data_IF_822264363493
#
_entry.id   IF_822264363493
#
_cell.length_a   1.000
_cell.length_b   1.000
_cell.length_c   1.000
_cell.angle_alpha   90.00
_cell.angle_beta   90.00
_cell.angle_gamma   90.00
#
_symmetry.space_group_name_H-M   'P 1'
#
loop_
_entity.id
_entity.type
_entity.pdbx_description
1 polymer ?
#
# COMPACT_ATOMS: atom_id res chain seq x y z
N UNK A 1 0.07 -57.06 -20.91
CA UNK A 1 -1.26 -57.47 -20.61
C UNK A 1 -2.03 -55.86 -21.08
N UNK A 2 -2.51 -55.83 -22.38
CA UNK A 2 -3.81 -55.41 -22.80
C UNK A 2 -5.08 -54.97 -21.89
N UNK A 3 -4.68 -53.47 -22.97
CA UNK A 3 -6.20 -52.93 -23.66
C UNK A 3 -7.48 -52.56 -23.17
N UNK A 4 -7.78 -51.47 -23.21
CA UNK A 4 -9.19 -51.11 -24.47
C UNK A 4 -9.79 -50.08 -23.66
N UNK A 5 -9.46 -49.10 -25.08
CA UNK A 5 -10.53 -48.42 -25.58
C UNK A 5 -11.85 -47.95 -25.43
N UNK A 6 -12.66 -47.30 -25.36
CA UNK A 6 -14.22 -46.83 -25.73
C UNK A 6 -14.12 -45.74 -26.14
N UNK A 7 -14.25 -45.38 -27.64
CA UNK A 7 -14.83 -44.35 -28.32
C UNK A 7 -16.40 -44.47 -28.39
N UNK A 8 -17.29 -43.28 -27.87
CA UNK A 8 -18.55 -43.32 -28.38
C UNK A 8 -18.93 -42.25 -29.23
N UNK A 9 -19.46 -42.06 -30.02
CA UNK A 9 -19.67 -40.86 -30.76
C UNK A 9 -21.37 -40.97 -30.90
N UNK A 10 -21.56 -39.88 -31.06
CA UNK A 10 -23.17 -39.78 -31.25
C UNK A 10 -23.33 -38.30 -32.06
N UNK A 11 -23.64 -38.51 -33.16
CA UNK A 11 -24.02 -37.57 -34.38
C UNK A 11 -25.02 -37.33 -34.61
N UNK A 12 -26.19 -36.33 -34.34
CA UNK A 12 -27.06 -36.01 -35.28
C UNK A 12 -27.76 -34.68 -35.47
N UNK A 13 -28.07 -34.79 -36.91
CA UNK A 13 -28.53 -33.88 -37.58
C UNK A 13 -29.75 -33.26 -37.55
N UNK A 14 -29.32 -31.81 -38.18
CA UNK A 14 -30.63 -31.22 -39.15
C UNK A 14 -32.07 -31.25 -38.41
N UNK A 15 -32.15 -30.42 -38.71
CA UNK A 15 -33.82 -29.72 -39.39
C UNK A 15 -33.94 -27.91 -39.08
N UNK A 16 -33.68 -27.47 -40.63
CA UNK A 16 -34.00 -26.13 -40.24
C UNK A 16 -35.61 -25.72 -40.60
N UNK A 17 -35.93 -24.99 -40.48
CA UNK A 17 -37.29 -24.22 -41.34
C UNK A 17 -37.32 -22.90 -41.03
N UNK A 18 -37.14 -22.13 -42.20
CA UNK A 18 -37.19 -20.61 -42.94
C UNK A 18 -38.62 -20.28 -42.95
N UNK A 19 -39.40 -19.20 -42.03
CA UNK A 19 -40.65 -18.80 -42.91
C UNK A 19 -40.38 -16.62 -43.08
N UNK A 20 -41.00 -16.37 -44.11
CA UNK A 20 -40.61 -14.97 -44.21
C UNK A 20 -41.63 -14.01 -42.97
N UNK A 21 -41.36 -12.46 -43.16
CA UNK A 21 -41.51 -11.32 -42.85
C UNK A 21 -43.19 -11.38 -43.26
N UNK A 22 -44.08 -10.09 -42.79
CA UNK A 22 -43.74 -8.57 -43.57
C UNK A 22 -43.50 -7.63 -42.11
N UNK A 23 -43.14 -6.32 -43.31
CA UNK A 23 -42.76 -4.75 -42.39
C UNK A 23 -44.25 -4.65 -42.25
N UNK A 24 -43.84 -3.64 -40.94
CA UNK A 24 -45.11 -2.59 -41.22
C UNK A 24 -43.96 -1.10 -40.17
N UNK A 25 -44.06 -0.03 -41.22
CA UNK A 25 -43.46 1.13 -40.75
C UNK A 25 -44.83 1.91 -40.08
N UNK A 26 -44.01 2.40 -38.81
CA UNK A 26 -44.87 3.61 -38.80
C UNK A 26 -43.67 4.84 -37.94
N UNK A 27 -43.67 5.67 -38.48
CA UNK A 27 -42.62 6.78 -38.29
C UNK A 27 -43.07 7.75 -36.86
N UNK A 28 -42.58 7.59 -35.93
CA UNK A 28 -42.59 8.42 -34.85
C UNK A 28 -41.25 9.36 -34.83
N UNK A 29 -41.20 10.64 -35.63
CA UNK A 29 -40.26 11.35 -34.76
C UNK A 29 -39.76 11.81 -33.46
N UNK A 30 -38.80 11.65 -32.60
CA UNK A 30 -39.03 11.90 -31.48
C UNK A 30 -37.25 12.67 -31.37
N UNK A 31 -37.74 14.28 -30.56
CA UNK A 31 -37.12 15.36 -30.70
C UNK A 31 -35.72 14.96 -29.48
N UNK A 32 -34.66 15.67 -30.32
CA UNK A 32 -33.59 15.32 -30.15
C UNK A 32 -33.69 16.09 -28.77
N UNK A 33 -33.03 15.72 -27.44
CA UNK A 33 -32.98 17.17 -26.12
C UNK A 33 -31.66 16.99 -26.73
N UNK A 34 -30.82 18.40 -26.02
CA UNK A 34 -29.55 18.46 -26.00
C UNK A 34 -28.94 17.74 -25.22
N UNK A 35 -27.49 16.41 -25.88
CA UNK A 35 -26.35 16.16 -24.72
C UNK A 35 -26.14 16.75 -23.79
N UNK A 36 -26.24 16.74 -22.53
CA UNK A 36 -25.64 17.13 -21.46
C UNK A 36 -24.32 16.28 -21.58
N UNK A 37 -23.32 17.57 -21.83
CA UNK A 37 -22.08 17.51 -21.87
C UNK A 37 -21.22 16.98 -20.51
N UNK A 38 -20.76 15.83 -21.02
CA UNK A 38 -20.32 14.74 -19.83
C UNK A 38 -18.85 15.86 -19.65
N UNK A 39 -19.09 16.01 -18.37
CA UNK A 39 -17.45 16.72 -18.27
C UNK A 39 -16.86 15.74 -17.94
N UNK A 40 -15.53 16.00 -18.44
CA UNK A 40 -14.47 14.90 -18.37
C UNK A 40 -13.52 14.60 -16.74
N UNK A 41 -13.88 13.32 -16.34
CA UNK A 41 -13.03 13.33 -15.10
C UNK A 41 -12.10 14.24 -14.69
N UNK A 42 -11.84 15.25 -14.05
CA UNK A 42 -10.54 15.88 -13.40
C UNK A 42 -9.73 14.90 -13.33
N UNK A 43 -8.32 14.91 -13.99
CA UNK A 43 -7.38 14.13 -13.84
C UNK A 43 -6.94 13.90 -12.23
N UNK A 44 -7.49 12.88 -11.87
CA UNK A 44 -6.84 13.28 -10.20
C UNK A 44 -5.27 12.87 -10.16
N UNK A 45 -5.02 13.86 -9.46
CA UNK A 45 -3.11 13.74 -8.74
C UNK A 45 -2.91 12.96 -7.99
N UNK A 46 -2.01 12.21 -8.53
CA UNK A 46 -1.63 11.36 -8.05
C UNK A 46 -0.92 11.70 -6.58
N UNK A 47 0.23 12.86 -6.30
CA UNK A 47 0.13 13.17 -5.03
C UNK A 47 -0.66 14.47 -4.63
N UNK A 48 -1.00 14.42 -3.14
CA UNK A 48 -1.53 15.77 -2.99
C UNK A 48 -0.70 17.09 -3.11
N UNK A 49 0.80 17.13 -3.84
CA UNK A 49 1.53 18.11 -3.60
C UNK A 49 2.24 17.43 -4.65
N UNK A 50 3.37 18.32 -5.34
CA UNK A 50 4.24 17.75 -6.04
C UNK A 50 5.73 18.20 -5.33
N UNK A 51 6.52 16.92 -5.44
CA UNK A 51 7.65 18.05 -4.50
C UNK A 51 8.58 17.86 -5.17
N UNK A 52 9.11 19.30 -3.80
CA UNK A 52 10.05 20.38 -4.81
C UNK A 52 11.42 19.64 -4.96
N UNK A 53 11.82 18.53 -4.88
CA UNK A 53 13.01 18.12 -5.22
C UNK A 53 12.88 16.68 -5.50
N UNK A 54 13.39 15.57 -6.89
CA UNK A 54 13.44 14.41 -6.59
C UNK A 54 14.71 13.38 -5.64
N UNK A 55 14.79 13.31 -5.14
CA UNK A 55 15.21 12.01 -4.16
C UNK A 55 15.69 11.15 -4.83
N UNK A 56 17.48 11.25 -4.27
CA UNK A 56 18.50 10.49 -4.74
C UNK A 56 19.43 10.19 -4.05
N UNK A 57 20.21 8.49 -4.00
CA UNK A 57 21.35 8.30 -3.16
C UNK A 57 21.89 9.71 -2.71
N UNK A 58 22.19 10.29 -3.48
CA UNK A 58 23.55 11.75 -3.20
C UNK A 58 22.36 12.57 -2.29
N UNK A 59 21.41 12.96 -2.22
CA UNK A 59 20.65 14.06 -1.98
C UNK A 59 19.32 14.13 -1.05
N UNK A 60 19.18 12.70 -0.56
CA UNK A 60 17.86 12.14 0.58
C UNK A 60 18.13 12.62 1.99
N UNK A 61 19.58 12.06 2.07
CA UNK A 61 20.16 12.25 3.63
C UNK A 61 20.72 13.56 3.86
N UNK A 62 21.21 14.78 3.04
CA UNK A 62 20.82 16.36 3.38
C UNK A 62 19.28 16.81 3.59
N UNK A 63 18.86 16.22 2.97
CA UNK A 63 17.47 17.08 2.29
C UNK A 63 16.44 16.82 3.62
N UNK A 64 16.85 15.26 3.99
CA UNK A 64 15.89 14.70 5.26
C UNK A 64 16.59 15.29 6.39
N UNK A 65 17.76 15.44 6.79
CA UNK A 65 18.33 15.96 7.46
C UNK A 65 17.86 17.42 8.03
N UNK A 66 18.17 18.65 6.84
CA UNK A 66 17.01 19.52 7.01
C UNK A 66 15.46 19.91 7.20
N UNK A 67 15.34 18.70 6.64
CA UNK A 67 13.94 18.37 6.96
C UNK A 67 13.37 18.40 8.28
N UNK A 68 14.14 17.66 9.15
CA UNK A 68 13.83 17.23 10.47
C UNK A 68 14.29 18.78 11.54
N UNK A 69 15.16 19.04 10.78
CA UNK A 69 15.01 20.29 11.67
C UNK A 69 13.66 21.65 12.04
N UNK A 70 12.88 21.32 11.17
CA UNK A 70 11.44 21.89 11.19
C UNK A 70 10.83 21.30 12.59
N UNK A 71 9.82 21.77 13.38
CA UNK A 71 8.69 21.36 13.82
C UNK A 71 8.00 20.00 13.16
N UNK A 72 8.36 19.00 13.39
CA UNK A 72 7.70 18.01 12.75
C UNK A 72 6.13 16.97 13.72
N UNK A 73 5.22 17.22 12.94
CA UNK A 73 4.59 16.32 13.62
C UNK A 73 4.70 15.00 14.36
N UNK A 74 4.45 14.68 15.54
CA UNK A 74 5.09 13.20 15.86
C UNK A 74 3.99 11.93 15.57
N UNK A 75 2.87 12.48 15.26
CA UNK A 75 1.71 11.04 15.30
C UNK A 75 1.14 11.78 13.81
N UNK A 76 0.54 10.34 13.25
CA UNK A 76 -0.02 9.79 12.19
C UNK A 76 -1.29 8.93 12.64
N UNK A 77 -2.30 9.38 11.48
CA UNK A 77 -3.51 8.27 11.59
C UNK A 77 -3.16 7.47 10.00
N UNK A 78 -3.45 5.83 10.40
CA UNK A 78 -3.74 5.40 9.07
C UNK A 78 -5.41 4.65 9.54
N UNK A 79 -6.36 5.36 8.06
CA UNK A 79 -7.27 4.17 7.82
C UNK A 79 -7.24 3.57 6.94
N UNK A 80 -8.40 2.30 7.46
CA UNK A 80 -8.13 1.18 6.43
C UNK A 80 -9.84 0.78 6.38
N UNK A 81 -10.32 -0.09 6.12
CA UNK A 81 -11.83 -0.91 6.54
C UNK A 81 -11.54 -1.78 7.36
N UNK A 82 -10.99 -1.68 8.18
CA UNK A 82 -10.85 -2.47 9.95
C UNK A 82 -10.75 -1.65 10.59
N UNK A 83 -10.66 0.32 10.88
CA UNK A 83 -10.51 0.99 11.55
C UNK A 83 -9.16 1.81 11.25
N UNK A 84 -9.11 2.57 12.03
CA UNK A 84 -8.02 3.48 12.71
C UNK A 84 -6.99 2.93 12.93
N UNK A 85 -5.49 3.26 12.88
CA UNK A 85 -4.39 2.88 13.61
C UNK A 85 -3.56 4.24 14.09
N UNK A 86 -3.21 4.79 15.48
CA UNK A 86 -2.63 6.07 15.65
C UNK A 86 -1.10 5.68 15.71
N UNK A 87 -0.54 6.42 15.16
CA UNK A 87 1.20 5.98 15.71
C UNK A 87 1.76 7.03 15.80
N UNK A 88 2.20 6.81 17.22
CA UNK A 88 3.42 8.05 17.65
C UNK A 88 4.68 7.78 16.85
N UNK A 89 5.37 8.66 16.05
CA UNK A 89 6.72 8.85 15.90
C UNK A 89 8.00 8.65 16.89
N UNK A 90 9.22 8.45 16.60
CA UNK A 90 10.25 8.25 17.45
C UNK A 90 11.23 9.69 17.28
N UNK A 91 11.61 10.75 17.75
CA UNK A 91 12.59 11.56 17.77
C UNK A 91 13.74 10.96 17.99
N UNK A 92 13.59 9.67 18.28
CA UNK A 92 15.30 8.44 18.29
C UNK A 92 16.01 8.32 17.02
N UNK A 93 15.05 8.24 15.80
CA UNK A 93 14.38 8.22 14.33
C UNK A 93 14.60 8.90 13.34
N UNK A 94 15.41 10.20 13.84
CA UNK A 94 15.13 11.17 12.66
C UNK A 94 14.77 11.38 11.02
N UNK A 95 15.55 10.23 10.67
CA UNK A 95 15.75 10.02 8.74
C UNK A 95 14.29 9.46 8.94
N UNK A 96 14.15 8.56 9.69
CA UNK A 96 12.83 7.63 9.11
C UNK A 96 11.52 8.52 9.68
N UNK A 97 11.81 9.51 10.71
CA UNK A 97 10.63 9.90 10.90
C UNK A 97 10.15 10.85 9.95
N UNK A 98 11.57 11.42 10.10
CA UNK A 98 11.09 12.65 8.74
C UNK A 98 10.82 12.35 7.50
N UNK A 99 11.32 10.92 6.77
CA UNK A 99 11.16 10.73 5.70
C UNK A 99 9.49 10.05 6.04
N UNK A 100 8.96 9.52 6.76
CA UNK A 100 7.70 8.78 7.04
C UNK A 100 6.51 10.25 7.19
N UNK A 101 7.09 11.44 7.76
CA UNK A 101 6.05 12.48 7.72
C UNK A 101 6.27 13.08 6.16
N UNK A 102 6.94 13.19 5.59
CA UNK A 102 7.47 13.46 3.94
C UNK A 102 6.73 13.07 3.25
N UNK A 103 6.80 11.92 3.34
CA UNK A 103 5.78 11.04 2.11
C UNK A 103 4.40 10.68 2.72
N UNK A 104 4.04 10.95 4.06
CA UNK A 104 2.16 11.26 4.10
C UNK A 104 2.18 12.81 3.79
N UNK A 105 2.71 13.76 4.03
CA UNK A 105 2.25 15.12 3.77
C UNK A 105 1.93 14.88 2.05
N UNK A 106 2.94 14.25 1.46
CA UNK A 106 2.60 14.17 -0.20
C UNK A 106 1.66 13.47 -0.85
N UNK A 107 1.06 12.60 0.23
CA UNK A 107 0.12 11.58 0.08
C UNK A 107 0.69 10.29 -0.94
N UNK A 108 2.00 9.61 -0.38
CA UNK A 108 2.25 8.84 -1.11
C UNK A 108 1.38 7.46 -0.45
N UNK A 109 0.92 7.35 0.43
CA UNK A 109 0.94 6.16 0.92
C UNK A 109 -0.77 5.87 0.82
N UNK A 110 -1.31 6.88 0.55
CA UNK A 110 -2.97 6.77 0.06
C UNK A 110 -2.79 5.78 -1.29
N UNK A 111 -3.80 5.21 -1.26
CA UNK A 111 -4.13 3.76 -2.20
C UNK A 111 -3.01 2.79 -1.81
N UNK A 112 -1.73 2.85 -1.34
CA UNK A 112 -1.22 1.40 -1.03
C UNK A 112 -1.98 0.70 -0.09
N UNK A 113 -1.37 -0.43 -0.12
CA UNK A 113 -1.60 -1.50 0.56
C UNK A 113 -0.84 -2.05 1.96
N UNK A 114 -1.53 -2.67 2.67
CA UNK A 114 -1.03 -3.82 3.44
C UNK A 114 -0.44 -4.94 2.55
N UNK A 115 0.38 -5.10 1.93
CA UNK A 115 0.81 -5.84 0.49
C UNK A 115 1.45 -7.01 1.07
N UNK A 116 1.46 -7.22 2.70
CA UNK A 116 2.20 -8.62 3.05
C UNK A 116 1.94 -9.07 4.51
N UNK A 117 1.13 -9.65 5.40
CA UNK A 117 0.65 -10.03 6.12
C UNK A 117 0.99 -11.40 6.03
N UNK A 118 1.99 -11.10 7.70
CA UNK A 118 2.54 -12.65 8.53
C UNK A 118 1.72 -12.66 9.83
N UNK A 119 1.10 -13.91 9.74
CA UNK A 119 0.54 -14.27 10.98
C UNK A 119 1.46 -14.32 12.09
N UNK A 120 0.56 -13.83 13.28
CA UNK A 120 1.12 -13.33 14.20
C UNK A 120 2.66 -13.56 14.37
N UNK A 121 3.06 -12.49 13.32
CA UNK A 121 4.48 -11.70 13.33
C UNK A 121 4.59 -9.96 13.11
N UNK A 122 3.94 -9.79 11.63
CA UNK A 122 4.03 -8.43 11.18
C UNK A 122 2.84 -8.13 10.12
N UNK A 123 2.28 -6.82 10.21
CA UNK A 123 1.90 -6.14 8.92
C UNK A 123 2.58 -5.52 8.09
N UNK A 124 2.91 -5.47 7.05
CA UNK A 124 3.42 -4.57 6.10
C UNK A 124 3.15 -3.68 4.98
N UNK A 125 3.33 -2.73 4.81
CA UNK A 125 2.89 -1.79 3.56
C UNK A 125 3.16 -0.67 3.51
N UNK A 126 2.55 -0.02 2.26
CA UNK A 126 3.14 1.42 1.27
C UNK A 126 3.31 0.72 0.09
N UNK A 127 3.06 -0.30 -0.08
CA UNK A 127 3.05 -0.79 -1.53
C UNK A 127 2.02 -1.27 -2.22
N UNK A 128 2.08 -1.25 -3.45
CA UNK A 128 0.83 -1.43 -4.04
C UNK A 128 1.41 -2.20 -5.97
N UNK A 129 0.73 -3.02 -5.99
CA UNK A 129 0.95 -3.44 -7.51
C UNK A 129 0.74 -2.04 -8.57
N UNK A 130 -0.28 -1.17 -8.49
CA UNK A 130 -1.09 -0.53 -9.11
C UNK A 130 -0.24 0.51 -9.58
N UNK A 131 -0.46 0.90 -11.07
CA UNK A 131 0.97 1.85 -11.26
C UNK A 131 0.49 2.75 -11.22
N UNK A 132 0.00 3.43 -10.38
CA UNK A 132 0.08 4.97 -10.01
C UNK A 132 1.18 4.48 -8.49
N UNK A 133 1.55 3.89 -7.92
CA UNK A 133 2.43 3.83 -7.04
C UNK A 133 3.45 3.88 -7.48
N UNK A 134 3.62 3.22 -8.67
CA UNK A 134 5.06 3.43 -9.39
C UNK A 134 5.58 4.61 -9.69
N UNK A 135 4.31 5.57 -10.53
CA UNK A 135 4.34 6.70 -10.87
C UNK A 135 4.62 7.52 -9.80
N UNK A 136 4.08 7.39 -8.39
CA UNK A 136 4.11 8.88 -7.41
C UNK A 136 5.89 8.55 -7.06
N UNK A 137 6.36 7.39 -6.77
CA UNK A 137 7.96 6.93 -6.63
C UNK A 137 8.76 7.45 -7.73
N UNK A 138 8.57 7.35 -8.37
CA UNK A 138 9.23 8.42 -9.78
C UNK A 138 9.26 9.94 -9.74
N UNK A 139 7.98 10.04 -9.24
CA UNK A 139 8.01 11.44 -8.97
C UNK A 139 9.07 12.06 -7.80
N UNK A 140 8.82 11.41 -6.62
CA UNK A 140 9.83 11.01 -5.59
C UNK A 140 10.89 10.91 -5.32
N UNK A 141 11.56 10.26 -5.97
CA UNK A 141 12.83 9.65 -6.34
C UNK A 141 13.03 8.34 -6.30
N UNK A 142 13.90 7.69 -5.76
CA UNK A 142 15.15 6.39 -5.57
C UNK A 142 15.97 6.76 -4.51
N UNK A 143 16.00 6.09 -3.48
CA UNK A 143 16.96 6.35 -2.40
C UNK A 143 16.86 5.52 -1.28
N UNK A 144 17.74 4.78 -0.50
CA UNK A 144 17.57 4.60 0.66
C UNK A 144 17.73 5.07 2.10
N UNK A 145 17.56 4.57 3.08
CA UNK A 145 17.45 5.05 4.36
C UNK A 145 18.75 4.27 4.92
N UNK A 146 19.61 5.08 5.60
CA UNK A 146 20.93 4.68 6.45
C UNK A 146 20.03 3.87 7.88
N UNK A 147 20.84 3.03 8.81
CA UNK A 147 20.07 2.65 10.20
C UNK A 147 20.48 4.14 11.16
N UNK A 148 19.42 3.96 11.55
CA UNK A 148 19.01 4.87 12.82
C UNK A 148 18.88 4.47 13.73
N UNK A 149 19.54 3.61 14.02
CA UNK A 149 19.38 2.43 15.35
C UNK A 149 19.98 3.47 16.88
N UNK A 150 19.51 3.92 17.88
CA UNK A 150 20.00 4.14 19.16
C UNK A 150 19.60 3.04 19.68
N UNK A 151 20.43 3.14 21.03
CA UNK A 151 20.49 2.36 21.70
C UNK A 151 19.06 1.98 22.68
N UNK A 152 18.90 1.02 22.67
CA UNK A 152 17.72 0.54 23.49
C UNK A 152 16.00 0.42 23.17
N UNK A 153 16.19 1.14 21.93
CA UNK A 153 15.08 0.88 21.15
C UNK A 153 14.88 -0.48 20.06
N UNK A 154 13.78 -1.03 21.00
CA UNK A 154 13.38 -2.97 21.03
C UNK A 154 11.98 -3.10 20.06
N UNK A 155 11.93 -4.21 19.13
CA UNK A 155 10.47 -3.88 18.37
C UNK A 155 9.46 -5.29 19.32
N UNK A 156 9.37 -4.23 20.11
CA UNK A 156 7.83 -4.53 21.06
C UNK A 156 6.45 -4.53 20.33
N UNK A 157 5.69 -5.60 20.51
CA UNK A 157 4.23 -5.25 19.70
C UNK A 157 3.83 -3.90 19.63
N UNK A 158 3.22 -3.54 18.68
CA UNK A 158 3.30 -2.24 17.74
C UNK A 158 4.14 -1.39 17.80
N UNK A 159 5.22 -1.58 17.73
CA UNK A 159 6.26 -1.27 17.19
C UNK A 159 6.32 -1.32 15.46
N UNK A 160 6.96 0.22 14.75
CA UNK A 160 6.78 0.12 13.50
C UNK A 160 8.38 0.51 12.90
N UNK A 161 8.62 -0.01 12.00
CA UNK A 161 10.13 -0.36 11.43
C UNK A 161 9.83 -0.24 9.75
N UNK A 162 10.68 0.39 9.53
CA UNK A 162 11.12 -0.21 7.60
C UNK A 162 11.66 -1.35 7.32
N UNK A 163 11.00 -2.11 6.52
CA UNK A 163 11.88 -2.97 5.80
C UNK A 163 13.19 -2.87 5.23
N UNK A 164 14.18 -3.76 5.06
CA UNK A 164 15.37 -3.95 3.73
C UNK A 164 14.54 -4.11 2.35
N UNK A 165 14.97 -3.24 1.69
CA UNK A 165 14.71 -3.27 -0.01
C UNK A 165 15.34 -4.19 -0.51
N UNK A 166 16.45 -4.94 -0.32
CA UNK A 166 17.46 -6.18 -0.55
C UNK A 166 17.66 -7.15 0.67
N UNK A 167 17.60 -8.23 -0.28
CA UNK A 167 17.90 -9.63 0.56
C UNK A 167 19.32 -9.07 0.88
N UNK A 168 20.26 -8.90 0.68
CA UNK A 168 21.38 -9.06 0.18
C UNK A 168 22.06 -7.76 1.57
N UNK A 169 21.78 -7.30 2.38
CA UNK A 169 21.89 -5.77 3.08
C UNK A 169 22.77 -5.94 3.96
N UNK A 170 24.10 -5.59 3.64
CA UNK A 170 25.30 -5.61 4.89
C UNK A 170 25.14 -4.53 5.66
N UNK A 171 24.15 -3.14 4.64
CA UNK A 171 24.90 -1.60 4.98
C UNK A 171 23.03 -1.86 6.13
N UNK A 172 22.72 -2.57 6.13
CA UNK A 172 21.16 -2.16 6.81
C UNK A 172 20.44 -1.35 6.28
N UNK A 173 20.38 -0.91 5.20
CA UNK A 173 19.61 0.21 4.44
C UNK A 173 18.08 -0.37 4.47
N UNK A 174 17.35 1.00 5.02
CA UNK A 174 15.54 0.72 5.00
C UNK A 174 15.07 1.37 3.47
N UNK A 175 14.46 0.26 2.93
CA UNK A 175 12.88 1.25 2.02
C UNK A 175 12.95 2.35 2.45
N UNK A 176 12.59 3.06 2.18
CA UNK A 176 11.30 4.74 2.60
C UNK A 176 9.94 4.75 2.09
N UNK A 177 9.65 3.72 1.57
CA UNK A 177 8.41 3.83 0.71
C UNK A 177 7.66 2.67 1.16
N UNK A 178 8.19 1.47 2.43
CA UNK A 178 7.87 0.84 2.98
C UNK A 178 7.85 0.43 4.58
N UNK A 179 6.79 0.11 5.50
CA UNK A 179 6.68 -0.14 6.97
C UNK A 179 5.96 -1.08 7.13
N UNK A 180 6.86 -1.46 8.29
CA UNK A 180 5.85 -2.93 8.62
C UNK A 180 5.14 -2.60 10.74
N UNK A 181 4.61 -2.92 11.00
CA UNK A 181 3.89 -3.19 12.68
C UNK A 181 4.16 -4.51 12.92
N UNK A 182 4.91 -3.96 14.17
CA UNK A 182 4.29 -5.55 14.67
C UNK A 182 3.78 -6.42 15.23
N UNK A 183 3.00 -7.04 15.26
CA UNK A 183 2.15 -8.05 15.78
C UNK A 183 2.11 -9.12 16.57
N UNK A 184 2.98 -9.52 16.57
CA UNK A 184 3.85 -10.71 17.30
C UNK A 184 3.36 -10.52 19.16
N UNK A 185 3.26 -11.37 19.65
CA UNK A 185 2.64 -11.12 21.21
C UNK A 185 4.19 -11.42 21.74
N UNK A 186 4.59 -10.46 22.56
CA UNK A 186 6.06 -10.75 23.53
C UNK A 186 6.92 -10.09 22.55
N UNK A 187 6.69 -9.48 21.47
CA UNK A 187 7.33 -8.60 20.38
C UNK A 187 8.31 -9.67 19.30
N UNK A 188 9.47 -8.78 18.78
CA UNK A 188 10.16 -9.34 17.69
C UNK A 188 11.29 -8.67 17.80
N UNK A 189 11.83 -9.51 18.86
CA UNK A 189 13.33 -8.93 19.53
C UNK A 189 14.52 -9.25 18.39
N UNK A 190 14.57 -10.25 17.25
CA UNK A 190 15.37 -10.69 16.41
C UNK A 190 15.59 -9.99 15.50
N UNK A 191 14.60 -9.14 15.08
CA UNK A 191 14.71 -8.07 14.64
C UNK A 191 15.59 -6.29 14.58
N UNK A 192 16.04 -6.98 16.15
CA UNK A 192 16.43 -5.43 16.42
C UNK A 192 18.25 -5.50 16.11
N UNK A 193 18.45 -4.02 15.75
CA UNK A 193 19.80 -3.93 15.51
C UNK A 193 19.82 -4.58 14.08
N UNK A 194 18.84 -5.07 13.44
CA UNK A 194 18.82 -4.92 12.17
C UNK A 194 17.70 -4.15 11.41
N UNK A 195 16.95 -3.84 12.31
CA UNK A 195 15.75 -3.06 11.46
C UNK A 195 15.70 -1.71 11.91
N UNK A 196 15.03 -0.71 12.01
CA UNK A 196 15.06 0.98 12.68
C UNK A 196 13.41 0.67 13.22
N UNK A 197 13.73 0.50 14.25
CA UNK A 197 12.16 1.04 14.96
C UNK A 197 11.91 2.50 14.80
N UNK A 198 11.05 3.53 13.97
CA UNK A 198 10.70 4.67 13.97
C UNK A 198 9.61 5.38 14.50
N UNK A 199 8.69 4.37 15.37
CA UNK A 199 7.46 4.62 15.70
C UNK A 199 6.85 3.64 16.57
N UNK A 200 5.91 3.79 17.10
CA UNK A 200 4.59 2.78 17.54
C UNK A 200 3.35 3.12 17.82
N UNK A 201 2.45 1.72 17.78
CA UNK A 201 1.13 2.22 17.60
C UNK A 201 0.53 2.84 19.15
N UNK A 202 -0.38 3.90 19.25
CA UNK A 202 -0.37 4.16 20.07
C UNK A 202 -2.08 3.88 20.67
N UNK A 203 -2.84 3.72 19.35
CA UNK A 203 -4.50 3.36 19.15
C UNK A 203 -4.26 2.37 18.29
N UNK A 204 -5.18 1.57 18.04
CA UNK A 204 -5.89 0.72 16.80
C UNK A 204 -5.00 -0.79 16.95
N UNK A 205 -3.94 -1.19 18.06
CA UNK A 205 -3.75 -2.47 18.00
C UNK A 205 -5.07 -3.67 17.35
N UNK A 206 -6.21 -3.43 18.17
CA UNK A 206 -7.24 -4.34 17.49
C UNK A 206 -7.39 -4.56 16.63
N UNK A 207 -7.25 -3.09 15.44
CA UNK A 207 -7.17 -3.31 13.98
C UNK A 207 -5.77 -3.97 13.10
N UNK A 208 -5.05 -3.54 13.85
CA UNK A 208 -3.73 -4.11 13.79
C UNK A 208 -4.00 -5.78 13.18
N UNK A 209 -4.37 -6.25 14.68
CA UNK A 209 -4.80 -7.63 15.18
C UNK A 209 -6.27 -8.26 14.04
N UNK A 210 -7.03 -7.65 13.48
CA UNK A 210 -7.63 -7.60 12.54
C UNK A 210 -7.41 -7.74 11.05
N UNK A 211 -6.24 -6.67 10.93
CA UNK A 211 -5.55 -7.11 9.42
C UNK A 211 -4.95 -7.97 9.66
N UNK A 212 -4.16 -8.40 10.37
CA UNK A 212 -3.48 -9.88 10.57
C UNK A 212 -3.83 -11.01 10.26
N UNK A 213 -5.10 -11.39 10.65
CA UNK A 213 -6.73 -12.44 10.65
C UNK A 213 -7.24 -12.52 9.58
N UNK A 214 -6.42 -11.63 8.41
CA UNK A 214 -7.52 -11.83 7.05
C UNK A 214 -6.55 -12.94 6.50
N UNK A 215 -7.69 -13.67 5.14
CA UNK A 215 -7.42 -14.75 4.19
C UNK A 215 -5.75 -14.00 3.85
N UNK A 216 -4.80 -14.95 3.48
CA UNK A 216 -3.44 -14.71 2.81
C UNK A 216 -2.92 -15.28 1.69
N UNK A 217 -2.48 -15.76 0.85
CA UNK A 217 -1.99 -16.15 -0.49
C UNK A 217 -0.78 -17.35 0.05
N UNK A 218 -0.14 -17.65 -0.83
CA UNK A 218 1.17 -18.67 -0.52
C UNK A 218 2.24 -17.27 -0.29
N UNK A 219 2.22 -16.24 -1.21
CA UNK A 219 3.32 -15.22 -0.93
C UNK A 219 2.89 -14.12 0.22
N UNK A 220 2.29 -14.67 1.41
CA UNK A 220 1.78 -13.66 2.78
C UNK A 220 1.04 -12.27 2.35
N UNK A 221 0.83 -12.63 0.71
CA UNK A 221 -0.33 -11.01 0.73
C UNK A 221 -2.15 -11.27 0.84
N UNK A 222 -2.08 -10.65 1.56
CA UNK A 222 -3.61 -10.22 2.03
C UNK A 222 -4.82 -11.23 0.36
N UNK A 223 -5.90 -11.85 0.41
CA UNK A 223 -6.59 -12.57 -0.63
C UNK A 223 -7.72 -11.23 -0.90
N UNK A 224 -7.72 -10.16 -0.57
CA UNK A 224 -8.42 -8.69 -0.31
C UNK A 224 -7.47 -7.79 -0.37
N UNK A 225 -6.90 -7.12 -1.69
CA UNK A 225 -6.45 -5.90 -1.07
C UNK A 225 -6.69 -4.34 0.00
N UNK A 226 -5.72 -5.19 1.29
CA UNK A 226 -6.47 -3.97 2.33
C UNK A 226 -5.52 -2.55 2.00
N UNK A 227 -6.75 -2.04 1.46
CA UNK A 227 -5.93 -0.10 1.04
C UNK A 227 -5.94 0.61 2.39
N UNK A 228 -4.97 1.84 2.46
CA UNK A 228 -5.26 2.65 3.38
C UNK A 228 -4.60 3.80 3.08
N UNK A 229 -5.33 5.00 3.87
CA UNK A 229 -5.31 6.67 3.77
C UNK A 229 -4.48 7.13 4.81
N UNK A 230 -3.54 7.40 4.66
CA UNK A 230 -2.28 8.35 5.91
C UNK A 230 -2.55 9.71 5.95
N UNK A 231 -2.67 10.41 6.74
CA UNK A 231 -2.35 11.69 7.18
C UNK A 231 -1.95 11.87 8.68
N UNK A 232 -1.59 13.02 8.84
CA UNK A 232 -1.43 13.82 9.72
C UNK A 232 -2.46 14.05 10.88
N UNK A 233 -1.63 13.31 12.15
CA UNK A 233 -2.72 13.37 12.74
C UNK A 233 -2.42 14.12 13.98
N UNK A 234 -3.05 15.10 14.41
CA UNK A 234 -2.80 16.69 15.52
C UNK A 234 -3.64 16.55 17.00
N UNK A 235 -3.98 14.83 17.01
CA UNK A 235 -4.88 14.38 18.47
C UNK A 235 -5.74 15.84 19.01
N UNK A 236 -7.00 15.64 18.73
CA UNK A 236 -8.01 16.25 20.14
C UNK A 236 -7.89 15.78 21.46
#
# INVERSE_FOLDING_TARGET
>A
MRLKSFYCLILILFFGLSCSTPKKKSTVAKKTAPAKSISQPKKKTLLKQKPDIILTEKNAIPFLYEYQQKTLPNQVKITTKFGEIIIELYDEAPYHMANFVYLTRLGYFNDTFFHRVVPKFVIQGGNSDHPNTYKKRRQIGRYLLPPDVKKGLKHHRGVVSMPSSEMDNPHRLASPYEFFIVQQEGGAYHLDGNYTPFGRVIKGMTTVDAICAQPIDKREAPIENIRMQVEIYNGY
#
